data_IF_509238501296
#
_entry.id   IF_509238501296
#
_cell.length_a   1.000
_cell.length_b   1.000
_cell.length_c   1.000
_cell.angle_alpha   90.00
_cell.angle_beta   90.00
_cell.angle_gamma   90.00
#
_symmetry.space_group_name_H-M   'P 1'
#
loop_
_entity.id
_entity.type
_entity.pdbx_description
1 polymer ?
#
# COMPACT_ATOMS: atom_id res chain seq x y z
N UNK A 1 16.46 -27.72 15.25
CA UNK A 1 16.48 -28.24 13.98
C UNK A 1 15.79 -27.02 13.15
N UNK A 2 16.36 -26.03 12.36
CA UNK A 2 15.15 -24.83 11.35
C UNK A 2 15.11 -25.72 10.03
N UNK A 3 13.76 -26.05 9.93
CA UNK A 3 13.81 -26.61 7.87
C UNK A 3 13.47 -25.04 7.38
N UNK A 4 13.97 -24.09 7.33
CA UNK A 4 13.73 -22.87 6.72
C UNK A 4 13.90 -22.77 5.59
N UNK A 5 14.94 -24.04 4.77
CA UNK A 5 15.58 -24.12 3.89
C UNK A 5 15.40 -25.30 3.39
N UNK A 6 14.14 -26.12 3.83
CA UNK A 6 13.99 -27.26 3.15
C UNK A 6 12.41 -27.58 3.57
N UNK A 7 11.41 -27.16 3.28
CA UNK A 7 9.83 -27.22 2.84
C UNK A 7 9.30 -28.61 2.95
N UNK A 8 10.53 -29.54 3.00
CA UNK A 8 10.16 -30.96 3.01
C UNK A 8 10.73 -31.66 3.82
N UNK A 9 11.02 -30.96 4.83
CA UNK A 9 11.81 -31.61 6.33
C UNK A 9 10.56 -31.43 7.63
N UNK A 10 10.58 -32.51 7.62
CA UNK A 10 9.61 -32.31 9.01
C UNK A 10 10.19 -33.67 9.79
N UNK A 11 10.00 -33.59 11.50
CA UNK A 11 10.30 -34.24 12.11
C UNK A 11 8.72 -35.41 12.57
N UNK A 12 9.38 -36.44 12.21
CA UNK A 12 8.62 -37.82 12.90
C UNK A 12 8.29 -37.67 14.42
N UNK A 13 7.11 -38.20 14.65
CA UNK A 13 6.78 -38.32 16.30
C UNK A 13 7.86 -38.85 16.97
N UNK A 14 9.17 -39.02 16.52
CA UNK A 14 10.37 -39.83 17.83
C UNK A 14 11.35 -38.28 17.51
N UNK A 15 11.13 -37.56 16.59
CA UNK A 15 11.95 -36.54 17.01
C UNK A 15 13.03 -36.65 15.59
N UNK A 16 12.90 -37.88 15.08
CA UNK A 16 13.91 -37.84 13.51
C UNK A 16 13.77 -37.16 12.57
N UNK A 17 14.57 -36.96 11.87
CA UNK A 17 14.46 -36.15 10.30
C UNK A 17 13.65 -37.60 9.24
N UNK A 18 12.35 -36.71 8.73
CA UNK A 18 11.45 -37.21 8.01
C UNK A 18 11.46 -36.23 6.98
N UNK A 19 11.06 -37.13 5.80
CA UNK A 19 11.26 -36.26 4.37
C UNK A 19 9.47 -36.79 3.95
N UNK A 20 8.77 -35.50 4.19
CA UNK A 20 7.69 -35.45 3.47
C UNK A 20 7.36 -35.20 2.21
N UNK A 21 7.22 -36.11 1.00
CA UNK A 21 7.43 -35.49 -0.54
C UNK A 21 5.91 -35.24 -1.36
N UNK A 22 5.68 -35.03 -1.97
CA UNK A 22 4.70 -34.65 -3.02
C UNK A 22 3.73 -35.93 -3.00
N UNK A 23 4.73 -36.68 -3.75
CA UNK A 23 4.09 -38.04 -4.06
C UNK A 23 3.61 -38.89 -2.91
N UNK A 24 4.02 -38.51 -1.38
CA UNK A 24 3.56 -39.31 -0.74
C UNK A 24 2.12 -39.13 -0.08
N UNK A 25 1.96 -37.77 0.06
CA UNK A 25 0.95 -37.05 0.08
C UNK A 25 0.57 -35.43 -0.62
N UNK A 26 -0.32 -35.98 -1.14
CA UNK A 26 -0.02 -34.84 -2.65
C UNK A 26 -1.50 -34.25 -2.25
N UNK A 27 -2.92 -34.43 -1.09
CA UNK A 27 -3.51 -33.87 -0.46
C UNK A 27 -3.11 -32.78 0.16
N UNK A 28 -2.18 -33.78 1.66
CA UNK A 28 -1.57 -32.62 2.25
C UNK A 28 -0.38 -31.70 1.97
N UNK A 29 0.09 -31.74 0.36
CA UNK A 29 1.07 -30.75 -0.17
C UNK A 29 0.50 -29.77 -1.00
N UNK A 30 -0.75 -30.07 -1.53
CA UNK A 30 -1.54 -29.33 -1.72
C UNK A 30 -2.03 -27.99 -0.72
N UNK A 31 -2.66 -28.81 0.97
CA UNK A 31 -2.88 -28.13 1.59
C UNK A 31 -1.88 -26.93 2.03
N UNK A 32 -0.34 -27.52 2.37
CA UNK A 32 0.65 -27.03 2.53
C UNK A 32 1.09 -25.78 1.43
N UNK A 33 1.13 -26.09 0.14
CA UNK A 33 1.72 -25.36 -0.92
C UNK A 33 0.41 -24.70 -1.59
N UNK A 34 -0.78 -24.86 -0.78
CA UNK A 34 -2.21 -23.92 -1.16
C UNK A 34 -2.19 -23.62 0.34
N UNK A 35 -1.01 -22.66 0.72
CA UNK A 35 -1.58 -21.58 1.17
C UNK A 35 -2.33 -20.60 0.62
N UNK A 36 -3.40 -20.43 0.77
CA UNK A 36 -4.47 -19.65 0.15
C UNK A 36 -3.66 -19.02 -0.74
N UNK A 37 -4.42 -18.43 -2.19
CA UNK A 37 -4.33 -17.98 -2.68
C UNK A 37 -5.78 -17.12 -2.03
N UNK A 38 -5.23 -16.37 -1.50
CA UNK A 38 -6.22 -15.09 -0.97
C UNK A 38 -6.91 -14.12 -1.76
N UNK A 39 -6.52 -14.58 -3.15
CA UNK A 39 -6.77 -13.43 -4.27
C UNK A 39 -7.25 -14.26 -5.71
N UNK A 40 -8.21 -14.04 -6.62
CA UNK A 40 -9.14 -14.50 -7.56
C UNK A 40 -9.16 -13.32 -8.63
N UNK A 41 -8.87 -13.14 -9.80
CA UNK A 41 -9.14 -12.45 -10.76
C UNK A 41 -10.25 -12.96 -11.70
N UNK A 42 -10.96 -12.12 -11.89
CA UNK A 42 -12.33 -12.42 -12.87
C UNK A 42 -12.38 -12.08 -13.98
N UNK A 43 -13.20 -12.44 -15.34
CA UNK A 43 -12.78 -12.40 -16.26
C UNK A 43 -12.71 -10.89 -17.07
N UNK A 44 -12.99 -10.13 -16.18
CA UNK A 44 -13.22 -8.60 -16.41
C UNK A 44 -11.75 -8.07 -15.78
N UNK A 45 -10.84 -8.71 -15.31
CA UNK A 45 -9.54 -8.72 -14.71
C UNK A 45 -9.22 -7.72 -13.23
N UNK A 46 -10.79 -7.34 -12.79
CA UNK A 46 -11.01 -7.24 -11.45
C UNK A 46 -10.36 -8.45 -10.57
N UNK A 47 -9.08 -8.00 -9.39
CA UNK A 47 -8.77 -8.56 -8.68
C UNK A 47 -9.66 -8.95 -7.58
N UNK A 48 -9.98 -9.80 -6.95
CA UNK A 48 -10.72 -9.91 -5.27
C UNK A 48 -9.48 -10.08 -4.40
N UNK A 49 -9.75 -9.33 -3.31
CA UNK A 49 -8.69 -9.88 -1.86
C UNK A 49 -9.33 -10.19 -1.14
N UNK A 50 -9.02 -11.06 0.06
CA UNK A 50 -9.56 -11.65 1.05
C UNK A 50 -8.36 -12.05 2.08
N UNK A 51 -8.01 -11.11 2.89
CA UNK A 51 -6.71 -11.40 3.92
C UNK A 51 -7.05 -10.94 5.85
N UNK A 52 -6.08 -11.20 5.97
CA UNK A 52 -5.65 -10.82 7.45
C UNK A 52 -4.45 -10.16 7.87
N UNK A 53 -4.74 -8.48 7.92
CA UNK A 53 -3.08 -7.78 8.20
C UNK A 53 -2.64 -8.40 9.21
N UNK A 54 -1.33 -8.65 8.82
CA UNK A 54 -0.35 -9.16 9.81
C UNK A 54 -0.23 -8.29 11.01
N UNK A 55 0.12 -7.11 10.80
CA UNK A 55 1.08 -6.08 11.77
C UNK A 55 -0.80 -5.47 12.71
N UNK A 56 -1.96 -5.80 11.94
CA UNK A 56 -3.51 -5.83 12.93
C UNK A 56 -4.04 -6.56 13.66
N UNK A 57 -4.06 -7.73 12.84
CA UNK A 57 -4.80 -9.04 13.06
C UNK A 57 -6.64 -8.24 12.71
N UNK A 58 -6.27 -7.11 11.37
CA UNK A 58 -7.65 -7.67 11.09
C UNK A 58 -8.22 -7.96 9.67
N UNK A 59 -9.42 -8.29 9.58
CA UNK A 59 -9.60 -8.81 8.70
C UNK A 59 -10.03 -8.11 7.41
N UNK A 60 -9.44 -8.03 5.91
CA UNK A 60 -10.00 -7.04 4.74
C UNK A 60 -9.96 -7.88 3.78
N UNK A 61 -11.37 -7.31 3.26
CA UNK A 61 -11.66 -7.59 1.87
C UNK A 61 -12.11 -6.73 0.89
N UNK A 62 -11.88 -6.82 -0.57
CA UNK A 62 -12.18 -5.44 -1.66
C UNK A 62 -11.75 -6.34 -2.74
N UNK A 63 -11.60 -5.36 -3.66
CA UNK A 63 -11.12 -5.18 -5.11
C UNK A 63 -10.26 -4.34 -5.55
N UNK A 64 -9.31 -4.85 -6.69
CA UNK A 64 -8.40 -4.30 -7.20
C UNK A 64 -8.66 -4.07 -8.84
N UNK A 65 -8.80 -2.97 -9.41
CA UNK A 65 -8.65 -3.21 -10.69
C UNK A 65 -7.55 -2.47 -11.28
N UNK A 66 -6.58 -3.13 -12.19
CA UNK A 66 -5.65 -3.17 -12.69
C UNK A 66 -5.54 -1.85 -13.97
N UNK A 67 -6.55 -1.98 -14.36
CA UNK A 67 -6.67 -0.73 -15.58
C UNK A 67 -6.78 0.74 -15.39
N UNK A 68 -7.52 0.57 -13.81
CA UNK A 68 -7.96 1.96 -13.71
C UNK A 68 -7.21 2.66 -12.17
N UNK A 69 -6.25 1.70 -12.01
CA UNK A 69 -5.51 1.63 -10.32
C UNK A 69 -6.63 2.13 -9.05
N UNK A 70 -7.69 1.45 -9.30
CA UNK A 70 -8.78 1.66 -8.43
C UNK A 70 -8.57 0.62 -7.33
N UNK A 71 -8.61 0.72 -5.93
CA UNK A 71 -8.72 0.04 -4.75
C UNK A 71 -9.44 -0.20 -3.94
N UNK A 72 -10.28 -0.75 -3.40
CA UNK A 72 -11.27 -0.61 -2.97
C UNK A 72 -11.08 -1.81 -1.42
N UNK A 73 -11.25 -1.12 -0.52
CA UNK A 73 -10.62 -2.24 0.77
C UNK A 73 -11.55 -1.76 1.95
N UNK A 74 -12.42 -2.75 2.09
CA UNK A 74 -12.93 -2.63 3.47
C UNK A 74 -12.79 -3.58 4.48
N UNK A 75 -12.58 -3.08 5.90
CA UNK A 75 -12.44 -3.99 6.78
C UNK A 75 -13.44 -5.47 7.00
N UNK A 76 -13.27 -6.35 7.42
CA UNK A 76 -14.53 -7.24 7.56
C UNK A 76 -14.55 -7.37 8.84
N UNK A 77 -16.06 -7.54 9.59
CA UNK A 77 -15.88 -7.64 11.48
C UNK A 77 -15.48 -8.43 12.32
N UNK A 78 -15.07 -9.68 11.27
CA UNK A 78 -14.83 -10.83 11.96
C UNK A 78 -14.58 -12.10 10.69
N UNK A 79 -13.92 -12.61 10.93
CA UNK A 79 -13.16 -14.22 9.90
C UNK A 79 -14.51 -14.50 9.32
N UNK A 80 -16.11 -15.02 9.78
CA UNK A 80 -16.79 -15.57 9.20
C UNK A 80 -17.47 -14.50 7.65
N UNK A 81 -16.73 -13.44 7.74
CA UNK A 81 -17.99 -12.03 7.06
C UNK A 81 -16.93 -12.09 6.03
N UNK A 82 -15.44 -12.45 6.37
CA UNK A 82 -14.42 -12.67 5.10
C UNK A 82 -14.53 -13.53 4.57
N UNK A 83 -14.75 -15.25 5.20
CA UNK A 83 -15.09 -16.21 4.63
C UNK A 83 -16.12 -15.88 3.54
N UNK A 84 -17.36 -15.50 4.10
CA UNK A 84 -18.28 -15.31 3.32
C UNK A 84 -18.30 -14.46 1.73
N UNK A 85 -17.17 -13.40 2.01
CA UNK A 85 -17.30 -12.44 0.65
C UNK A 85 -16.11 -13.25 -0.01
N UNK A 86 -15.43 -14.21 0.27
CA UNK A 86 -14.29 -14.93 0.17
C UNK A 86 -15.45 -16.28 -1.09
N UNK A 87 -16.15 -16.76 -0.74
CA UNK A 87 -17.01 -17.69 -0.84
C UNK A 87 -18.36 -17.60 -1.89
N UNK A 88 -18.44 -15.94 -1.98
CA UNK A 88 -19.06 -15.27 -2.81
C UNK A 88 -18.73 -14.97 -4.29
N UNK A 89 -17.43 -14.61 -3.95
CA UNK A 89 -16.68 -14.24 -5.22
C UNK A 89 -15.53 -15.36 -5.34
N UNK A 90 -15.48 -16.15 -5.42
CA UNK A 90 -14.86 -17.92 -5.44
C UNK A 90 -13.11 -17.37 -5.16
N UNK A 91 -12.76 -16.53 -3.97
CA UNK A 91 -11.59 -16.29 -3.39
C UNK A 91 -11.08 -17.89 -2.89
N UNK A 92 -10.06 -18.90 -3.21
CA UNK A 92 -9.62 -19.25 -2.28
C UNK A 92 -9.56 -19.04 -1.31
N UNK A 93 -9.85 -19.71 0.22
CA UNK A 93 -9.45 -19.45 1.23
C UNK A 93 -8.86 -20.64 1.80
N UNK A 94 -8.08 -21.02 2.89
CA UNK A 94 -7.80 -22.42 3.29
C UNK A 94 -8.06 -22.65 4.25
N UNK A 95 -7.91 -23.29 5.53
CA UNK A 95 -8.25 -23.08 6.93
C UNK A 95 -8.11 -22.12 7.14
N UNK A 96 -6.60 -21.64 6.90
CA UNK A 96 -6.12 -19.97 7.72
C UNK A 96 -6.45 -19.05 6.68
N UNK A 97 -6.52 -18.05 7.15
CA UNK A 97 -6.98 -17.07 6.47
C UNK A 97 -5.50 -16.26 6.43
N UNK A 98 -5.07 -16.31 5.09
CA UNK A 98 -3.46 -15.59 4.51
C UNK A 98 -3.11 -14.57 5.33
N UNK A 99 -2.18 -14.19 5.87
CA UNK A 99 -1.59 -13.21 6.06
C UNK A 99 -0.79 -12.39 4.92
N UNK A 100 -1.40 -10.98 5.15
CA UNK A 100 -0.55 -9.75 4.02
C UNK A 100 -0.56 -8.40 4.94
N UNK A 101 0.68 -8.20 4.49
CA UNK A 101 1.38 -6.90 5.04
C UNK A 101 0.30 -5.94 4.39
N UNK A 102 -0.75 -4.74 4.94
CA UNK A 102 -0.98 -3.63 4.55
C UNK A 102 -0.11 -2.51 4.58
N UNK A 103 0.58 -1.63 3.69
CA UNK A 103 1.35 -0.59 3.96
C UNK A 103 0.46 0.78 3.26
N UNK A 104 1.42 1.56 3.60
CA UNK A 104 1.26 3.02 3.10
C UNK A 104 2.57 3.92 2.76
N UNK A 105 2.91 3.14 1.87
CA UNK A 105 4.44 3.56 1.13
C UNK A 105 4.48 4.29 -0.29
N UNK A 106 4.41 5.76 0.16
CA UNK A 106 4.52 6.94 -1.17
C UNK A 106 5.60 6.48 -1.73
N UNK A 107 6.76 5.87 -1.88
CA UNK A 107 7.83 5.37 -2.61
C UNK A 107 7.52 4.30 -3.86
N UNK A 108 6.80 3.38 -3.35
CA UNK A 108 6.71 2.21 -3.95
C UNK A 108 5.36 2.23 -4.99
N UNK A 109 5.65 2.35 -6.18
CA UNK A 109 3.54 2.38 -6.91
C UNK A 109 3.30 1.09 -7.10
N UNK A 110 3.52 0.35 -6.41
CA UNK A 110 3.07 -1.17 -7.06
C UNK A 110 1.93 -1.12 -5.80
N UNK A 111 0.62 -1.11 -6.54
CA UNK A 111 -0.66 -1.18 -5.32
C UNK A 111 -1.13 -2.49 -4.76
N UNK A 112 -0.68 -3.49 -5.62
CA UNK A 112 -1.01 -5.14 -4.96
C UNK A 112 -0.01 -5.83 -5.45
N UNK A 113 0.66 -6.48 -4.28
CA UNK A 113 1.79 -7.87 -5.14
C UNK A 113 1.56 -8.91 -4.49
N UNK A 114 0.94 -9.96 -5.20
CA UNK A 114 -0.02 -10.74 -4.84
C UNK A 114 1.13 -11.83 -4.61
N UNK A 115 3.11 -11.62 -4.96
CA UNK A 115 3.62 -12.73 -4.53
C UNK A 115 3.80 -12.64 -3.50
N UNK A 116 4.37 -11.35 -2.85
CA UNK A 116 5.26 -11.02 -1.64
C UNK A 116 3.93 -10.96 -0.74
N UNK A 117 2.59 -10.97 -0.98
CA UNK A 117 1.31 -10.30 -0.04
C UNK A 117 1.45 -9.07 0.39
N UNK A 118 1.89 -8.34 -0.69
CA UNK A 118 1.86 -6.21 0.07
C UNK A 118 0.69 -5.78 -0.73
N UNK A 119 -0.13 -4.74 -0.10
CA UNK A 119 -1.01 -4.20 -0.26
C UNK A 119 -0.89 -2.90 0.13
N UNK A 120 -0.48 -1.70 -0.73
CA UNK A 120 0.11 -0.47 -0.74
C UNK A 120 -1.62 0.37 -0.92
N UNK A 121 -1.83 1.08 0.51
CA UNK A 121 -2.90 1.95 0.54
C UNK A 121 -2.41 3.34 0.06
N UNK A 122 -1.38 3.60 -0.88
CA UNK A 122 -0.64 5.13 -1.20
C UNK A 122 -1.60 5.10 -2.51
N UNK A 123 -2.40 5.74 -3.09
CA UNK A 123 -2.69 6.67 -4.12
C UNK A 123 -1.77 7.44 -4.41
N UNK A 124 -1.21 7.29 -5.96
CA UNK A 124 -0.86 8.24 -6.57
C UNK A 124 -1.39 9.77 -6.79
N UNK A 125 -1.56 10.90 -6.69
CA UNK A 125 -2.29 11.58 -7.22
C UNK A 125 -2.02 12.27 -8.73
N UNK A 126 -3.15 12.43 -9.22
CA UNK A 126 -2.44 13.36 -11.25
C UNK A 126 -1.36 14.00 -11.29
N UNK A 127 -1.27 14.94 -10.22
CA UNK A 127 0.15 15.94 -10.30
C UNK A 127 1.26 14.99 -9.93
N UNK A 128 1.41 13.57 -9.18
CA UNK A 128 2.04 13.12 -8.52
C UNK A 128 2.46 12.21 -10.71
N UNK A 129 1.62 11.75 -11.11
CA UNK A 129 1.63 10.80 -12.41
C UNK A 129 2.29 11.67 -13.45
N UNK A 130 1.86 13.15 -13.48
CA UNK A 130 2.29 14.38 -14.18
C UNK A 130 3.54 14.67 -14.43
N UNK A 131 4.33 14.35 -13.29
CA UNK A 131 5.82 14.54 -13.23
C UNK A 131 6.64 14.45 -14.28
N UNK A 132 7.08 15.74 -15.04
CA UNK A 132 7.53 16.26 -16.56
C UNK A 132 6.97 16.77 -17.47
N UNK A 133 5.26 16.87 -17.07
CA UNK A 133 4.63 17.77 -18.00
C UNK A 133 4.47 18.92 -17.38
N UNK A 134 5.10 19.36 -16.02
CA UNK A 134 4.93 20.32 -15.21
C UNK A 134 5.64 21.46 -15.79
N UNK A 135 4.83 22.96 -15.80
CA UNK A 135 5.38 24.28 -16.15
C UNK A 135 7.14 24.42 -15.92
N UNK A 136 7.82 24.95 -16.61
CA UNK A 136 9.16 25.14 -16.01
C UNK A 136 9.55 26.59 -15.04
N UNK A 137 8.09 27.09 -14.78
CA UNK A 137 8.19 28.20 -13.61
C UNK A 137 7.20 28.21 -13.38
N UNK A 138 7.14 28.70 -12.35
CA UNK A 138 5.98 29.01 -11.05
C UNK A 138 4.70 30.11 -11.55
N UNK A 139 3.76 29.83 -11.56
CA UNK A 139 2.33 30.97 -12.53
C UNK A 139 3.03 31.85 -12.03
N UNK A 140 2.28 32.94 -12.30
CA UNK A 140 2.91 34.22 -11.65
C UNK A 140 2.06 34.83 -10.73
N UNK A 141 0.95 34.27 -11.16
CA UNK A 141 -0.19 34.33 -9.68
C UNK A 141 0.05 33.66 -8.06
N UNK A 142 0.70 32.51 -8.78
CA UNK A 142 0.70 31.40 -7.57
C UNK A 142 2.55 32.31 -6.38
N UNK A 143 3.65 32.96 -7.63
CA UNK A 143 4.25 33.47 -7.22
C UNK A 143 3.83 34.82 -6.18
N UNK A 144 3.26 35.67 -7.20
CA UNK A 144 3.10 36.56 -6.12
C UNK A 144 2.30 36.10 -4.88
N UNK A 145 1.56 35.44 -4.70
CA UNK A 145 0.99 34.47 -3.60
C UNK A 145 1.88 34.54 -2.30
N UNK A 146 2.71 33.31 -2.76
CA UNK A 146 3.71 32.62 -2.41
C UNK A 146 5.12 34.12 -1.63
N UNK A 147 5.09 35.06 -2.78
CA UNK A 147 6.00 36.11 -2.18
C UNK A 147 5.17 36.82 -1.13
N UNK A 148 4.02 37.31 -1.24
CA UNK A 148 3.61 38.36 -0.28
C UNK A 148 3.55 37.56 1.26
N UNK A 149 3.24 36.07 1.08
CA UNK A 149 2.21 35.41 2.46
C UNK A 149 3.84 34.73 3.35
N UNK A 150 5.15 34.74 2.17
CA UNK A 150 6.44 34.12 2.71
C UNK A 150 7.21 36.01 3.31
N UNK A 151 6.56 37.26 2.91
CA UNK A 151 7.33 38.27 3.52
C UNK A 151 8.03 38.79 2.44
N UNK A 152 8.20 38.64 1.24
CA UNK A 152 8.72 38.97 -0.11
C UNK A 152 10.06 38.74 -0.29
N UNK A 153 10.63 37.93 0.54
CA UNK A 153 11.96 37.26 0.50
C UNK A 153 12.12 36.52 -0.44
N UNK A 154 12.98 36.84 -1.54
CA UNK A 154 13.00 35.60 -2.54
C UNK A 154 13.61 34.81 -2.23
N UNK A 155 14.28 34.10 -1.28
CA UNK A 155 15.26 33.52 -0.76
C UNK A 155 14.51 32.63 -0.09
N UNK A 156 13.79 32.97 0.91
CA UNK A 156 12.51 32.19 1.64
C UNK A 156 11.45 31.34 0.63
N UNK A 157 11.25 32.03 -0.58
CA UNK A 157 10.15 31.50 -1.76
C UNK A 157 11.00 30.76 -2.03
N UNK A 158 11.92 30.80 -2.58
CA UNK A 158 12.74 29.75 -3.33
C UNK A 158 12.95 28.48 -2.44
N UNK A 159 13.49 28.76 -0.85
CA UNK A 159 13.98 27.57 -0.13
C UNK A 159 12.19 26.72 0.18
N UNK A 160 11.31 27.48 -0.07
CA UNK A 160 10.12 26.73 0.69
C UNK A 160 9.51 26.13 -0.68
N UNK A 161 9.85 26.61 -2.13
CA UNK A 161 9.41 25.68 -3.00
C UNK A 161 10.16 24.97 -3.32
N UNK A 162 11.77 24.96 -3.43
CA UNK A 162 12.65 23.58 -2.76
C UNK A 162 12.06 22.74 -1.91
N UNK A 163 11.97 23.17 -0.50
CA UNK A 163 11.23 21.96 0.24
C UNK A 163 9.79 21.39 -0.13
N UNK A 164 8.66 22.06 -1.06
CA UNK A 164 7.49 20.86 -1.39
C UNK A 164 8.08 20.21 -2.46
N UNK A 165 8.92 20.94 -3.66
CA UNK A 165 9.79 20.16 -4.43
C UNK A 165 10.39 18.60 -4.18
N UNK A 166 11.29 18.84 -2.90
CA UNK A 166 11.74 17.50 -2.51
C UNK A 166 10.48 16.48 -1.66
N UNK A 167 9.88 16.74 -1.14
CA UNK A 167 8.74 16.20 -0.58
C UNK A 167 7.71 15.27 -1.62
N UNK A 168 7.61 16.04 -2.97
CA UNK A 168 6.93 15.37 -4.04
C UNK A 168 7.81 14.70 -4.85
N UNK A 169 8.99 14.97 -4.78
CA UNK A 169 10.46 13.96 -5.74
C UNK A 169 10.71 12.74 -4.93
N UNK A 170 10.59 13.05 -3.48
CA UNK A 170 11.30 11.95 -2.70
C UNK A 170 10.18 11.06 -2.00
N UNK A 171 8.86 11.47 -2.18
CA UNK A 171 7.81 10.72 -1.27
C UNK A 171 8.18 10.65 -0.26
N UNK A 172 9.40 11.40 0.75
CA UNK A 172 9.31 10.94 2.26
C UNK A 172 8.97 12.43 2.63
N UNK A 173 8.84 11.91 4.53
CA UNK A 173 9.05 12.81 4.83
C UNK A 173 10.41 13.85 5.95
N UNK A 174 10.40 15.13 4.96
CA UNK A 174 11.49 16.47 5.01
C UNK A 174 11.73 16.14 6.93
N UNK A 175 11.20 15.41 7.80
CA UNK A 175 11.32 15.91 8.77
C UNK A 175 11.44 17.27 9.86
N UNK A 176 11.01 17.94 9.15
CA UNK A 176 10.95 19.33 8.66
C UNK A 176 9.62 20.21 8.95
N UNK A 177 9.15 21.37 9.32
CA UNK A 177 8.30 21.82 8.98
C UNK A 177 8.08 23.56 8.92
N UNK A 178 7.46 23.77 8.09
CA UNK A 178 7.02 25.26 8.17
C UNK A 178 6.31 26.17 8.78
N UNK A 179 7.01 26.83 9.81
CA UNK A 179 6.05 27.63 10.74
C UNK A 179 5.88 29.24 10.37
N UNK A 180 4.54 29.36 9.80
CA UNK A 180 3.84 30.71 9.05
C UNK A 180 3.34 31.85 10.13
N UNK A 181 4.01 32.47 11.04
CA UNK A 181 3.81 33.97 11.71
C UNK A 181 3.56 34.60 10.94
N UNK A 182 3.16 35.93 11.12
CA UNK A 182 2.42 37.12 10.79
C UNK A 182 0.87 37.58 11.03
N UNK A 183 0.73 38.98 11.24
CA UNK A 183 -0.49 39.54 10.99
C UNK A 183 -1.51 38.87 9.83
N UNK A 184 -2.97 38.87 10.55
CA UNK A 184 -4.40 38.13 10.24
C UNK A 184 -4.27 38.93 8.50
N UNK A 185 -5.14 38.55 7.62
CA UNK A 185 -4.87 38.73 6.69
C UNK A 185 -3.85 38.78 5.20
N UNK A 186 -2.99 38.28 5.96
CA UNK A 186 -1.27 38.25 5.09
C UNK A 186 -1.15 36.88 4.11
N UNK A 187 -2.43 36.07 3.78
CA UNK A 187 -2.60 35.22 2.78
C UNK A 187 -2.12 33.39 3.21
N UNK A 188 -1.83 33.51 4.70
CA UNK A 188 -1.04 32.24 5.18
C UNK A 188 -2.16 30.92 4.91
N UNK A 189 -3.63 31.16 5.66
CA UNK A 189 -4.47 30.25 5.22
C UNK A 189 -4.89 29.69 3.56
N UNK A 190 -4.30 30.70 3.03
CA UNK A 190 -4.57 29.69 1.12
C UNK A 190 -3.41 29.20 1.29
N UNK A 191 -2.29 29.02 1.58
CA UNK A 191 -1.02 27.95 1.40
C UNK A 191 -1.65 26.49 2.75
N UNK A 192 -2.57 26.98 3.39
CA UNK A 192 -2.65 25.51 4.45
C UNK A 192 -4.24 25.51 4.79
N UNK A 193 -4.98 25.77 4.25
CA UNK A 193 -6.57 25.17 4.15
C UNK A 193 -6.27 24.58 2.70
N UNK A 194 -7.58 23.59 2.62
CA UNK A 194 -8.03 22.75 2.14
C UNK A 194 -9.23 23.77 1.16
#
# INVERSE_FOLDING_TARGET
YHPENNPDYILNFKGEPAYLTKELLPDYWQQLTNTGSSTRTSSDGVLYLAFCDRRTGVYWRGTYEAATDVLDLNPAKNETQLRHFAKQYGVPIGDFVPEWDLIFDPANMVRVDTQNRIVNRFQPTEIMLSVGKAPKAVPPTINKVLTHALGGDKAIVDHFINWIATVVQTRDRTRTAWVLHGTEGTGKGILTNK
#
